data_IF_114823916441
#
_entry.id   IF_114823916441
#
_cell.length_a   1.000
_cell.length_b   1.000
_cell.length_c   1.000
_cell.angle_alpha   90.00
_cell.angle_beta   90.00
_cell.angle_gamma   90.00
#
_symmetry.space_group_name_H-M   'P 1'
#
loop_
_entity.id
_entity.type
_entity.pdbx_description
1 polymer ?
#
# COMPACT_ATOMS: atom_id res chain seq x y z
N UNK A 1 3.78 -21.29 -14.09
CA UNK A 1 4.20 -20.27 -13.42
C UNK A 1 4.29 -20.60 -12.16
N UNK A 2 5.53 -20.89 -10.70
CA UNK A 2 5.92 -21.51 -9.50
C UNK A 2 5.65 -19.85 -9.01
N UNK A 3 4.95 -19.27 -8.40
CA UNK A 3 4.59 -17.98 -7.71
C UNK A 3 5.11 -18.30 -6.51
N UNK A 4 6.16 -17.49 -6.36
CA UNK A 4 6.77 -17.80 -4.70
C UNK A 4 5.63 -17.17 -3.34
N UNK A 5 5.16 -17.68 -3.28
CA UNK A 5 4.30 -17.27 -1.27
C UNK A 5 4.95 -18.09 -0.87
N UNK A 6 4.56 -17.25 0.47
CA UNK A 6 5.08 -17.91 1.94
C UNK A 6 4.15 -17.39 3.19
N UNK A 7 3.70 -18.41 3.79
CA UNK A 7 3.11 -17.78 4.70
C UNK A 7 3.44 -18.37 5.73
N UNK A 8 3.43 -17.33 7.58
CA UNK A 8 3.18 -17.94 8.64
C UNK A 8 2.47 -17.50 9.27
N UNK A 9 1.90 -19.20 10.20
CA UNK A 9 0.98 -19.35 11.10
C UNK A 9 2.09 -19.06 12.68
N UNK A 10 1.00 -18.52 13.21
CA UNK A 10 1.82 -18.32 14.89
C UNK A 10 1.79 -19.43 15.42
N UNK A 11 2.43 -20.29 16.13
CA UNK A 11 2.26 -21.30 17.12
C UNK A 11 1.35 -21.60 18.17
N UNK A 12 1.09 -23.11 18.66
CA UNK A 12 0.17 -23.05 19.43
C UNK A 12 -1.12 -23.48 18.68
N UNK A 13 -2.21 -23.44 19.51
CA UNK A 13 -3.52 -24.03 18.79
C UNK A 13 -4.01 -22.93 18.42
N UNK A 14 -4.77 -23.93 17.26
CA UNK A 14 -5.71 -22.67 16.13
C UNK A 14 -6.60 -22.34 16.67
N UNK A 15 -7.41 -20.72 16.47
CA UNK A 15 -9.04 -20.49 16.75
C UNK A 15 -9.35 -21.66 16.15
N UNK A 16 -10.73 -22.01 17.62
CA UNK A 16 -12.22 -22.26 16.30
C UNK A 16 -12.52 -22.03 14.89
N UNK A 17 -12.42 -20.66 14.90
CA UNK A 17 -12.71 -19.71 13.42
C UNK A 17 -11.38 -20.15 12.52
N UNK A 18 -10.51 -20.29 12.91
CA UNK A 18 -9.02 -20.51 11.90
C UNK A 18 -8.65 -19.23 12.73
N UNK A 19 -7.23 -18.94 11.99
CA UNK A 19 -6.13 -17.74 12.19
C UNK A 19 -6.82 -16.52 11.35
N UNK A 20 -6.80 -15.66 12.46
CA UNK A 20 -6.46 -14.49 11.91
C UNK A 20 -5.21 -14.13 10.79
N UNK A 21 -5.63 -13.35 9.93
CA UNK A 21 -4.78 -13.35 8.56
C UNK A 21 -4.50 -11.80 8.49
N UNK A 22 -2.95 -11.86 7.93
CA UNK A 22 -3.02 -10.27 7.25
C UNK A 22 -1.95 -10.62 5.65
N UNK A 23 -2.28 -10.14 4.99
CA UNK A 23 -2.22 -9.97 3.84
C UNK A 23 -1.25 -9.22 3.46
N UNK A 24 0.10 -9.65 3.23
CA UNK A 24 0.78 -8.66 2.79
C UNK A 24 1.74 -8.12 1.48
N UNK A 25 1.34 -7.00 0.74
CA UNK A 25 2.13 -6.25 -0.63
C UNK A 25 3.33 -5.43 -0.06
N UNK A 26 4.89 -6.16 -0.77
CA UNK A 26 5.96 -5.39 -0.56
C UNK A 26 6.05 -4.48 -1.23
N UNK A 27 6.66 -3.84 -1.09
CA UNK A 27 7.77 -2.60 -1.94
C UNK A 27 8.50 -3.39 -2.85
N UNK A 28 8.42 -2.13 -4.33
CA UNK A 28 9.18 -2.24 -4.94
C UNK A 28 10.58 -2.74 -4.89
N UNK A 29 10.96 -3.69 -5.46
CA UNK A 29 12.31 -4.40 -5.19
C UNK A 29 12.43 -5.80 -3.95
N UNK A 30 11.28 -5.53 -3.71
CA UNK A 30 11.30 -6.58 -2.87
C UNK A 30 10.49 -7.51 -2.90
N UNK A 31 9.71 -8.65 -1.99
CA UNK A 31 9.47 -10.29 -3.02
C UNK A 31 8.65 -10.49 -1.40
N UNK A 32 8.06 -11.37 -1.64
CA UNK A 32 7.69 -12.78 -0.24
C UNK A 32 8.24 -12.49 0.94
N UNK A 33 9.04 -12.93 0.90
CA UNK A 33 10.31 -12.52 1.99
C UNK A 33 10.11 -11.48 2.91
N UNK A 34 9.89 -9.93 2.48
CA UNK A 34 9.35 -9.15 2.88
C UNK A 34 8.67 -8.93 3.86
N UNK A 35 7.42 -9.35 3.71
CA UNK A 35 6.41 -10.02 4.49
C UNK A 35 6.80 -10.60 6.08
N UNK A 36 7.50 -11.98 4.91
CA UNK A 36 7.80 -13.14 6.03
C UNK A 36 8.53 -12.44 7.39
N UNK A 37 9.81 -11.22 6.81
CA UNK A 37 10.39 -10.27 7.89
C UNK A 37 9.77 -10.00 9.12
N UNK A 38 8.09 -9.76 9.59
CA UNK A 38 7.40 -9.24 10.18
C UNK A 38 6.52 -10.42 10.69
N UNK A 39 7.05 -11.75 10.35
CA UNK A 39 6.08 -13.05 10.85
C UNK A 39 6.18 -12.97 12.36
N UNK A 40 7.73 -12.85 13.41
CA UNK A 40 7.58 -13.11 14.84
C UNK A 40 6.85 -11.98 14.81
N UNK A 41 6.50 -10.82 14.98
CA UNK A 41 5.95 -9.28 15.21
C UNK A 41 3.88 -9.62 15.01
N UNK A 42 3.11 -10.62 13.99
CA UNK A 42 2.07 -11.04 13.48
C UNK A 42 2.27 -12.19 14.51
N UNK A 43 2.95 -13.08 14.46
CA UNK A 43 2.69 -14.45 14.93
C UNK A 43 2.69 -14.10 16.95
N UNK A 44 3.51 -12.89 17.70
CA UNK A 44 2.91 -12.62 18.31
C UNK A 44 1.88 -11.99 19.04
N UNK A 45 1.18 -11.46 18.00
CA UNK A 45 -0.55 -11.18 18.18
C UNK A 45 -1.34 -12.28 17.80
N UNK A 46 -1.20 -13.41 17.86
CA UNK A 46 -1.82 -14.62 17.57
C UNK A 46 -2.37 -14.54 15.90
N UNK A 47 -1.29 -13.49 14.87
CA UNK A 47 -2.01 -13.35 13.62
C UNK A 47 -1.06 -14.15 12.32
N UNK A 48 -1.60 -14.90 11.77
CA UNK A 48 -1.01 -15.00 10.37
C UNK A 48 -0.62 -14.33 9.39
N UNK A 49 0.49 -14.55 8.57
CA UNK A 49 0.94 -13.41 7.56
C UNK A 49 1.21 -14.38 6.07
N UNK A 50 0.34 -13.85 5.12
CA UNK A 50 0.81 -14.40 4.04
C UNK A 50 1.42 -13.37 3.09
N UNK A 51 2.30 -13.45 2.41
CA UNK A 51 2.80 -12.72 1.12
C UNK A 51 3.19 -13.70 0.04
N UNK A 52 3.18 -12.66 -1.36
CA UNK A 52 3.53 -13.13 -2.60
C UNK A 52 4.38 -12.49 -3.33
N UNK A 53 4.94 -12.78 -4.15
CA UNK A 53 5.42 -11.92 -5.13
C UNK A 53 4.65 -11.25 -6.06
N UNK A 54 4.90 -9.56 -5.84
CA UNK A 54 3.71 -9.47 -6.71
C UNK A 54 4.17 -8.90 -8.52
N UNK A 55 3.28 -9.06 -9.08
CA UNK A 55 3.08 -8.26 -10.95
C UNK A 55 4.73 -7.73 -11.05
N UNK A 56 5.00 -8.54 -11.91
CA UNK A 56 6.86 -7.64 -12.47
C UNK A 56 7.96 -7.97 -10.89
N UNK A 57 7.54 -9.72 -10.16
CA UNK A 57 8.55 -9.52 -9.09
C UNK A 57 9.00 -10.85 -9.31
N UNK A 58 10.19 -11.24 -8.59
CA UNK A 58 10.91 -12.09 -9.03
C UNK A 58 10.47 -13.14 -9.81
N UNK A 59 10.04 -14.33 -9.86
CA UNK A 59 9.81 -15.45 -11.32
C UNK A 59 8.43 -14.84 -12.16
N UNK A 60 8.12 -14.12 -11.63
CA UNK A 60 6.78 -13.61 -12.27
C UNK A 60 7.65 -11.90 -13.33
N UNK A 61 8.90 -11.96 -13.33
CA UNK A 61 9.42 -10.71 -13.99
C UNK A 61 9.40 -11.62 -15.34
N UNK A 62 9.97 -12.75 -15.82
CA UNK A 62 10.03 -13.46 -17.14
C UNK A 62 11.36 -12.94 -17.39
N UNK A 63 12.02 -11.75 -16.69
CA UNK A 63 13.49 -11.22 -17.47
C UNK A 63 14.35 -10.60 -16.39
N UNK A 64 15.72 -10.69 -16.56
CA UNK A 64 16.05 -10.34 -15.03
C UNK A 64 16.66 -8.80 -15.85
N UNK A 65 15.53 -7.69 -14.96
CA UNK A 65 15.83 -6.37 -15.20
C UNK A 65 15.38 -5.93 -13.77
N UNK A 66 15.33 -4.82 -13.51
CA UNK A 66 15.07 -3.87 -12.09
C UNK A 66 13.52 -4.12 -12.69
N UNK A 67 12.60 -4.84 -11.17
CA UNK A 67 11.06 -4.52 -11.41
C UNK A 67 11.03 -3.34 -11.09
N UNK A 68 10.87 -2.45 -10.71
CA UNK A 68 10.50 -1.13 -10.81
C UNK A 68 10.16 -0.39 -12.45
N UNK A 69 11.16 -0.35 -13.22
CA UNK A 69 11.34 -0.16 -14.33
C UNK A 69 9.91 -0.80 -15.21
N UNK A 70 10.22 -2.33 -15.05
CA UNK A 70 9.05 -3.28 -15.59
C UNK A 70 7.83 -2.91 -14.92
N UNK A 71 7.14 -2.52 -13.64
CA UNK A 71 6.29 -2.36 -12.93
C UNK A 71 5.38 -1.01 -13.30
N UNK A 72 6.42 -0.05 -13.09
CA UNK A 72 5.96 0.94 -13.67
C UNK A 72 6.08 2.06 -14.92
N UNK A 73 6.66 1.23 -15.94
CA UNK A 73 6.87 1.25 -17.14
C UNK A 73 6.01 2.45 -17.71
N UNK A 74 6.43 3.42 -17.49
CA UNK A 74 5.85 5.00 -17.98
C UNK A 74 6.14 4.57 -19.49
N UNK A 75 7.16 4.64 -20.47
CA UNK A 75 7.90 4.08 -21.48
C UNK A 75 6.36 3.59 -22.56
N UNK A 76 6.11 2.90 -21.86
CA UNK A 76 4.06 1.58 -21.94
C UNK A 76 3.40 1.90 -21.18
N UNK A 77 2.26 3.39 -21.20
CA UNK A 77 1.42 3.46 -20.20
C UNK A 77 0.39 1.96 -19.75
N UNK A 78 0.06 1.28 -21.18
CA UNK A 78 -0.95 0.53 -20.75
C UNK A 78 -0.45 -0.60 -20.43
N UNK A 79 0.82 -1.10 -20.59
CA UNK A 79 1.50 -2.34 -19.58
C UNK A 79 1.49 -1.38 -18.37
N UNK A 80 2.20 -0.06 -17.83
CA UNK A 80 2.14 0.39 -16.32
C UNK A 80 0.94 0.35 -15.70
N UNK A 81 -0.01 0.92 -16.58
CA UNK A 81 -1.47 0.54 -16.08
C UNK A 81 -2.06 -0.75 -15.38
N UNK A 82 -1.77 -1.94 -16.65
CA UNK A 82 -2.18 -3.35 -16.73
C UNK A 82 -1.30 -3.72 -15.19
N UNK A 83 -0.64 -3.35 -15.02
CA UNK A 83 0.52 -4.17 -13.82
C UNK A 83 0.10 -3.56 -12.48
N UNK A 84 -0.18 -2.70 -12.47
CA UNK A 84 -1.31 -1.76 -10.98
C UNK A 84 -2.56 -2.61 -11.15
N UNK A 85 -3.59 -2.98 -12.12
CA UNK A 85 -4.47 -3.64 -11.92
C UNK A 85 -4.16 -5.05 -11.78
N UNK A 86 -3.31 -5.32 -12.68
CA UNK A 86 -3.32 -7.13 -11.83
C UNK A 86 -2.27 -7.14 -10.67
N UNK A 87 -1.97 -6.48 -9.83
CA UNK A 87 -1.50 -6.63 -8.31
C UNK A 87 -2.79 -6.59 -7.65
N UNK A 88 -3.83 -5.16 -8.00
CA UNK A 88 -5.28 -5.33 -7.76
C UNK A 88 -5.82 -6.81 -7.18
N UNK A 89 -5.95 -7.41 -8.94
CA UNK A 89 -6.66 -8.43 -8.73
C UNK A 89 -5.92 -9.76 -8.36
N UNK A 90 -4.53 -9.53 -8.05
CA UNK A 90 -3.82 -10.94 -7.43
C UNK A 90 -4.63 -10.73 -5.89
N UNK A 91 -4.47 -9.97 -5.32
CA UNK A 91 -4.99 -9.29 -3.98
C UNK A 91 -6.35 -9.50 -3.66
N UNK A 92 -7.23 -9.73 -5.10
CA UNK A 92 -8.72 -10.44 -4.62
C UNK A 92 -8.66 -11.38 -4.64
N UNK A 93 -7.22 -12.37 -5.29
CA UNK A 93 -7.50 -13.84 -5.27
C UNK A 93 -7.09 -14.37 -4.60
N UNK A 94 -6.26 -13.87 -3.47
CA UNK A 94 -5.44 -14.02 -1.86
C UNK A 94 -6.79 -13.92 -0.89
N UNK A 95 -7.18 -12.69 -0.84
CA UNK A 95 -8.65 -12.91 0.13
C UNK A 95 -9.71 -14.17 -0.44
N UNK A 96 -9.78 -14.23 -1.50
CA UNK A 96 -10.70 -15.40 -1.81
C UNK A 96 -10.28 -16.78 -1.67
N UNK A 97 -8.77 -17.01 -1.62
CA UNK A 97 -7.79 -17.78 -0.98
C UNK A 97 -7.93 -18.06 -0.49
N UNK A 98 -7.84 -17.17 0.55
CA UNK A 98 -7.74 -16.92 2.48
C UNK A 98 -9.25 -17.65 2.96
N UNK A 99 -10.25 -17.37 2.72
CA UNK A 99 -11.54 -17.51 2.76
C UNK A 99 -12.44 -18.25 2.79
N UNK A 100 -11.75 -19.62 1.97
CA UNK A 100 -11.67 -20.93 1.32
C UNK A 100 -10.71 -21.58 1.59
N UNK A 101 -9.51 -21.20 2.09
CA UNK A 101 -8.69 -22.44 2.46
C UNK A 101 -9.00 -23.10 3.33
N UNK A 102 -9.01 -24.18 3.86
CA UNK A 102 -8.85 -25.52 5.25
C UNK A 102 -8.48 -26.57 4.39
N UNK A 103 -6.79 -26.98 5.14
CA UNK A 103 -5.97 -28.34 4.73
C UNK A 103 -4.96 -27.60 5.36
N UNK A 104 -3.67 -28.64 4.55
CA UNK A 104 -2.56 -29.06 5.26
C UNK A 104 -1.50 -27.55 5.03
N UNK A 105 -0.82 -26.98 5.68
CA UNK A 105 0.51 -26.59 5.47
C UNK A 105 1.57 -27.11 5.81
N UNK A 106 2.38 -28.12 5.12
CA UNK A 106 3.44 -28.96 5.58
C UNK A 106 2.58 -30.06 6.71
N UNK A 107 3.20 -29.77 7.66
CA UNK A 107 2.40 -30.92 8.30
C UNK A 107 1.30 -30.07 9.61
N UNK A 108 0.51 -29.18 9.52
CA UNK A 108 0.24 -28.04 10.07
C UNK A 108 -1.30 -28.25 9.14
N UNK A 109 -2.38 -28.67 10.18
CA UNK A 109 -3.74 -27.94 9.46
C UNK A 109 -4.50 -26.54 9.92
N UNK A 110 -4.46 -26.07 8.74
CA UNK A 110 -4.30 -25.09 8.66
C UNK A 110 -5.93 -24.19 8.10
N UNK A 111 -6.57 -23.60 9.05
CA UNK A 111 -7.69 -22.39 8.04
C UNK A 111 -7.37 -21.08 8.74
N UNK A 112 -8.12 -20.24 7.87
CA UNK A 112 -8.22 -18.65 8.11
C UNK A 112 -9.38 -18.06 8.59
N UNK A 113 -9.27 -17.38 9.88
CA UNK A 113 -11.28 -16.92 9.96
C UNK A 113 -11.28 -15.66 9.06
N UNK A 114 -12.24 -15.84 7.91
CA UNK A 114 -12.89 -15.10 6.84
C UNK A 114 -13.45 -14.01 7.40
N UNK A 115 -13.43 -13.49 8.98
CA UNK A 115 -14.19 -12.65 9.51
C UNK A 115 -13.08 -11.45 10.06
N UNK A 116 -12.29 -12.35 10.04
CA UNK A 116 -10.25 -11.33 10.42
C UNK A 116 -9.46 -11.38 9.48
N UNK A 117 -9.35 -10.56 8.38
CA UNK A 117 -8.99 -10.71 7.18
C UNK A 117 -8.40 -9.34 7.20
N UNK A 118 -7.20 -8.95 6.98
CA UNK A 118 -6.75 -7.68 7.10
C UNK A 118 -5.69 -7.52 5.83
N UNK A 119 -5.24 -6.06 5.39
CA UNK A 119 -4.16 -5.80 4.34
C UNK A 119 -3.03 -5.05 4.81
N UNK A 120 -1.96 -5.32 5.09
CA UNK A 120 -0.95 -4.29 4.69
C UNK A 120 -0.08 -4.06 3.42
N UNK A 121 0.03 -2.81 2.77
CA UNK A 121 0.75 -2.09 1.96
C UNK A 121 1.93 -1.46 1.69
N UNK A 122 3.09 -1.81 1.73
CA UNK A 122 4.43 -1.11 1.51
C UNK A 122 4.82 -0.73 0.21
N UNK A 123 5.17 0.36 0.00
CA UNK A 123 5.17 1.11 -1.03
C UNK A 123 4.57 1.04 -2.21
N UNK A 124 4.81 -0.29 -3.52
CA UNK A 124 4.19 -0.79 -4.57
C UNK A 124 2.92 -1.13 -3.46
N UNK A 125 3.11 -2.28 -2.62
CA UNK A 125 1.71 -2.70 -2.24
C UNK A 125 0.77 -1.70 -2.01
N UNK A 126 1.23 -0.49 -1.33
CA UNK A 126 0.28 0.60 -0.95
C UNK A 126 -0.39 1.31 -2.03
N UNK A 127 0.57 1.22 -3.14
CA UNK A 127 -0.14 2.07 -4.51
C UNK A 127 -1.23 0.59 -4.87
N UNK A 128 -1.02 -0.66 -4.89
CA UNK A 128 -2.02 -1.10 -5.29
C UNK A 128 -3.15 -1.90 -4.50
N UNK A 129 -3.07 -1.90 -3.35
CA UNK A 129 -3.76 -2.04 -2.66
C UNK A 129 -5.16 -1.16 -2.46
N UNK A 130 -5.17 -0.10 -2.50
CA UNK A 130 -6.29 0.79 -2.29
C UNK A 130 -7.22 0.17 -4.01
N UNK A 131 -6.52 0.32 -4.77
CA UNK A 131 -7.28 -0.44 -5.95
C UNK A 131 -8.15 -1.47 -5.51
N UNK A 132 -7.87 -2.36 -4.51
CA UNK A 132 -8.82 -3.34 -4.47
C UNK A 132 -9.64 -3.30 -2.96
N UNK A 133 -9.39 -3.08 -2.02
CA UNK A 133 -9.58 -2.55 -0.27
C UNK A 133 -10.67 -2.23 -0.62
N UNK A 134 -11.22 -1.15 -1.05
CA UNK A 134 -12.51 -0.43 -1.13
C UNK A 134 -13.58 -1.49 -1.67
N UNK A 135 -13.38 -2.43 -2.47
CA UNK A 135 -13.99 -3.68 -3.11
C UNK A 135 -13.78 -4.99 -2.59
N UNK A 136 -13.75 -5.20 -1.53
CA UNK A 136 -13.55 -6.46 -1.17
C UNK A 136 -14.20 -6.30 -0.02
N UNK A 137 -15.31 -7.50 0.22
CA UNK A 137 -16.39 -7.67 1.40
C UNK A 137 -15.54 -8.53 2.67
N UNK A 138 -14.38 -9.13 2.14
CA UNK A 138 -13.54 -9.91 3.12
C UNK A 138 -12.76 -9.10 4.00
N UNK A 139 -12.31 -7.89 3.65
CA UNK A 139 -11.59 -7.51 4.53
C UNK A 139 -11.99 -6.92 5.56
N UNK A 140 -11.53 -6.18 6.74
CA UNK A 140 -11.91 -5.37 8.09
C UNK A 140 -10.90 -4.58 8.43
N UNK A 141 -9.83 -4.58 7.26
CA UNK A 141 -8.95 -3.55 7.73
C UNK A 141 -7.66 -3.55 6.75
N UNK A 142 -7.22 -2.05 6.37
CA UNK A 142 -5.89 -2.07 5.70
C UNK A 142 -4.87 -1.16 6.44
N UNK A 143 -3.75 -1.21 6.37
CA UNK A 143 -2.34 -0.71 6.61
C UNK A 143 -1.68 -0.46 5.29
N UNK A 144 -1.67 0.88 5.13
CA UNK A 144 -0.57 1.24 3.87
C UNK A 144 0.65 2.61 4.35
N UNK A 145 1.80 1.73 4.44
CA UNK A 145 2.96 2.16 4.42
C UNK A 145 3.75 3.11 2.99
N UNK A 146 4.25 4.18 3.08
CA UNK A 146 4.59 5.14 1.51
C UNK A 146 3.78 4.93 0.41
N UNK A 147 2.44 4.82 1.00
CA UNK A 147 1.30 5.25 -0.58
C UNK A 147 1.26 6.80 -0.83
N UNK A 148 0.98 6.92 -2.43
CA UNK A 148 1.04 7.90 -3.19
C UNK A 148 -0.38 8.02 -4.04
N UNK A 149 -1.13 9.44 -3.63
CA UNK A 149 -1.90 9.67 -4.35
C UNK A 149 -1.84 10.93 -5.62
N UNK A 150 -2.26 10.86 -6.56
CA UNK A 150 -1.74 12.21 -7.60
C UNK A 150 -0.12 11.65 -8.29
N UNK A 151 -0.69 11.10 -9.47
CA UNK A 151 0.74 10.93 -10.28
C UNK A 151 1.33 11.99 -10.77
N UNK A 152 0.90 13.48 -10.59
CA UNK A 152 1.58 14.29 -11.13
C UNK A 152 2.67 15.24 -10.29
N UNK A 153 2.32 14.88 -8.87
CA UNK A 153 3.24 15.24 -8.06
C UNK A 153 3.88 13.87 -7.28
N UNK A 154 3.66 12.40 -7.83
CA UNK A 154 4.83 11.43 -7.79
C UNK A 154 6.06 11.74 -9.11
N UNK A 155 5.47 12.53 -10.10
CA UNK A 155 6.64 12.35 -11.17
C UNK A 155 7.21 13.54 -10.96
N UNK A 156 6.57 14.73 -10.28
CA UNK A 156 7.48 16.26 -10.11
C UNK A 156 8.08 15.87 -8.48
N UNK A 157 7.79 14.63 -7.79
CA UNK A 157 8.60 15.14 -6.37
C UNK A 157 9.77 14.06 -6.07
N UNK A 158 9.37 12.46 -6.99
CA UNK A 158 10.40 11.49 -6.24
C UNK A 158 11.51 11.60 -6.85
N UNK A 159 12.51 11.53 -5.87
CA UNK A 159 13.96 11.59 -5.84
C UNK A 159 14.64 10.49 -6.06
N UNK A 160 13.98 9.23 -5.33
CA UNK A 160 15.02 7.95 -5.26
C UNK A 160 14.21 6.93 -6.03
N UNK A 161 14.70 5.44 -6.43
CA UNK A 161 16.22 5.94 -6.56
C UNK A 161 16.67 6.36 -7.81
N UNK A 162 16.09 6.78 -8.80
CA UNK A 162 16.02 7.95 -9.65
C UNK A 162 15.36 9.24 -9.80
N UNK A 163 15.80 10.68 -9.86
CA UNK A 163 15.03 11.56 -9.69
C UNK A 163 13.98 11.50 -10.83
N UNK A 164 12.91 11.44 -10.94
CA UNK A 164 11.68 11.04 -12.05
C UNK A 164 11.32 12.21 -12.73
N UNK A 165 11.52 13.35 -12.43
CA UNK A 165 11.19 14.80 -12.95
C UNK A 165 12.51 14.77 -14.31
N UNK A 166 13.51 14.13 -13.95
CA UNK A 166 14.55 14.29 -15.04
C UNK A 166 14.04 14.13 -16.07
N UNK A 167 13.75 12.67 -16.19
CA UNK A 167 13.03 11.86 -17.34
C UNK A 167 11.88 12.43 -17.78
N UNK A 168 10.69 13.18 -16.89
CA UNK A 168 9.80 13.56 -17.35
C UNK A 168 10.13 14.80 -18.37
N UNK A 169 11.05 15.58 -17.44
CA UNK A 169 11.55 16.76 -18.50
C UNK A 169 12.06 16.51 -19.81
N UNK A 170 13.35 15.88 -20.03
CA UNK A 170 13.61 14.93 -21.20
C UNK A 170 12.40 14.41 -22.40
N UNK A 171 11.76 13.77 -21.86
CA UNK A 171 10.36 13.49 -22.33
C UNK A 171 9.88 14.21 -22.94
N UNK A 172 9.40 15.39 -22.36
CA UNK A 172 8.73 16.79 -22.73
C UNK A 172 9.38 17.35 -23.77
N UNK A 173 10.77 17.53 -23.35
CA UNK A 173 11.85 18.15 -24.23
C UNK A 173 11.40 19.98 -23.36
N UNK A 174 11.12 19.49 -22.22
CA UNK A 174 11.47 21.36 -21.56
C UNK A 174 11.56 21.29 -20.44
N UNK A 175 12.71 22.32 -20.20
CA UNK A 175 13.17 22.52 -18.65
C UNK A 175 12.16 23.03 -17.47
N UNK A 176 10.92 23.78 -17.80
CA UNK A 176 10.27 23.82 -16.95
C UNK A 176 9.05 23.13 -16.96
N UNK A 177 8.77 22.22 -16.10
CA UNK A 177 7.50 21.14 -15.79
C UNK A 177 7.29 21.51 -14.76
N UNK A 178 6.12 22.01 -14.20
CA UNK A 178 5.43 22.06 -13.00
C UNK A 178 4.24 21.53 -12.88
N UNK A 179 3.24 21.83 -11.49
CA UNK A 179 1.79 20.85 -11.09
C UNK A 179 1.02 20.87 -12.73
N UNK A 180 1.12 22.48 -12.40
CA UNK A 180 0.19 23.21 -14.10
C UNK A 180 0.40 22.49 -15.16
N UNK A 181 1.32 21.80 -15.48
CA UNK A 181 1.87 21.52 -17.03
C UNK A 181 0.35 20.92 -17.72
N UNK A 182 0.19 21.07 -18.72
CA UNK A 182 -1.01 20.12 -19.99
C UNK A 182 -0.88 18.58 -19.69
N UNK A 183 0.59 18.45 -20.53
CA UNK A 183 0.91 17.06 -20.36
C UNK A 183 0.42 16.06 -19.04
N UNK A 184 1.28 16.75 -17.74
CA UNK A 184 0.95 15.66 -16.62
C UNK A 184 -0.38 15.46 -16.36
N UNK A 185 -1.26 16.64 -16.65
CA UNK A 185 -2.93 16.32 -16.67
C UNK A 185 -3.45 15.48 -17.56
N UNK A 186 -3.00 15.28 -18.68
CA UNK A 186 -3.15 14.54 -19.53
C UNK A 186 -2.86 12.93 -19.07
N UNK A 187 -1.62 12.75 -18.62
CA UNK A 187 -1.38 11.57 -17.91
C UNK A 187 -1.92 11.33 -16.83
N UNK A 188 -1.91 12.09 -15.32
CA UNK A 188 -2.99 11.91 -14.21
C UNK A 188 -4.06 11.72 -15.18
N UNK A 189 -5.09 12.12 -15.62
CA UNK A 189 -6.31 11.53 -16.29
C UNK A 189 -6.28 10.14 -16.68
N UNK A 190 -5.27 9.43 -17.56
CA UNK A 190 -5.07 8.38 -18.61
C UNK A 190 -4.96 7.40 -17.08
N UNK A 191 -4.44 7.62 -15.89
CA UNK A 191 -3.98 6.97 -15.01
C UNK A 191 -4.83 7.15 -13.30
N UNK A 192 -5.88 7.50 -13.51
CA UNK A 192 -7.32 7.98 -12.92
C UNK A 192 -7.37 6.92 -12.45
N UNK A 193 -8.01 5.71 -13.14
CA UNK A 193 -8.53 4.49 -12.72
C UNK A 193 -7.66 3.65 -11.78
N UNK A 194 -6.17 4.07 -11.76
CA UNK A 194 -4.85 3.63 -11.13
C UNK A 194 -5.00 4.01 -9.63
N UNK A 195 -4.97 5.10 -9.92
CA UNK A 195 -4.37 6.38 -9.09
C UNK A 195 -4.82 5.81 -7.57
N UNK A 196 -4.30 5.89 -6.78
CA UNK A 196 -4.65 5.54 -5.25
C UNK A 196 -5.72 7.01 -4.29
N UNK A 197 -5.38 7.86 -4.80
CA UNK A 197 -6.36 8.77 -4.51
C UNK A 197 -7.75 8.78 -4.74
N UNK A 198 -8.06 8.60 -5.84
CA UNK A 198 -9.36 8.36 -6.15
C UNK A 198 -10.17 7.38 -5.78
N UNK A 199 -9.93 5.98 -5.15
CA UNK A 199 -10.13 5.14 -4.13
C UNK A 199 -10.39 5.36 -2.77
N UNK A 200 -10.11 6.37 -2.29
CA UNK A 200 -9.79 6.66 -1.10
C UNK A 200 -11.34 7.15 -0.60
N UNK A 201 -12.09 7.40 -1.00
CA UNK A 201 -13.69 8.05 -0.84
C UNK A 201 -14.33 6.61 -0.93
N UNK A 202 -13.66 5.20 -1.17
CA UNK A 202 -14.92 4.17 -1.26
C UNK A 202 -14.38 3.47 -0.14
N UNK A 203 -12.88 4.26 0.32
CA UNK A 203 -12.59 3.16 1.74
C UNK A 203 -13.04 3.56 2.83
N UNK A 204 -14.27 4.25 3.06
CA UNK A 204 -14.41 4.85 4.29
C UNK A 204 -15.63 3.75 4.44
N UNK A 205 -16.54 2.44 3.62
CA UNK A 205 -17.11 1.46 4.41
C UNK A 205 -16.57 0.70 3.57
N UNK A 206 -16.50 -1.41 4.00
CA UNK A 206 -16.54 -2.14 2.93
C UNK A 206 -17.91 -2.01 2.21
N UNK A 207 -17.75 -3.31 1.21
CA UNK A 207 -18.95 -2.85 0.39
C UNK A 207 -20.44 -3.70 1.02
N UNK A 208 -20.10 -4.25 2.37
CA UNK A 208 -21.26 -5.04 2.55
C UNK A 208 -21.93 -3.85 3.67
N UNK A 209 -21.47 -2.59 3.71
CA UNK A 209 -21.47 -1.89 4.59
C UNK A 209 -20.73 -1.84 5.86
N UNK A 210 -20.07 -2.46 6.63
CA UNK A 210 -19.30 -2.93 8.14
C UNK A 210 -18.36 -1.69 7.78
N UNK A 211 -17.54 -1.30 8.80
CA UNK A 211 -16.82 -0.39 9.17
C UNK A 211 -15.50 -1.19 8.34
N UNK A 212 -14.68 -0.33 7.89
CA UNK A 212 -13.60 -0.41 7.21
C UNK A 212 -12.39 0.11 7.58
N UNK A 213 -11.63 -0.25 8.86
CA UNK A 213 -10.37 0.51 9.21
C UNK A 213 -9.37 0.91 8.62
N UNK A 214 -8.93 1.59 8.40
CA UNK A 214 -7.61 2.57 6.92
C UNK A 214 -6.62 2.92 8.17
N UNK A 215 -5.19 2.53 8.28
CA UNK A 215 -4.04 3.73 8.52
C UNK A 215 -3.47 3.69 7.26
N UNK A 216 -3.31 5.25 7.08
CA UNK A 216 -1.98 5.83 6.16
C UNK A 216 -0.96 5.97 7.24
N UNK A 217 0.45 5.89 6.92
CA UNK A 217 1.63 5.94 7.50
C UNK A 217 2.32 6.97 6.24
N UNK A 218 2.88 8.13 6.24
CA UNK A 218 3.55 8.51 4.88
C UNK A 218 4.95 9.42 5.94
N UNK A 219 5.99 9.02 5.14
CA UNK A 219 6.79 9.44 5.54
C UNK A 219 7.51 10.85 5.18
N UNK A 220 7.76 11.92 5.83
CA UNK A 220 8.13 13.10 5.97
C UNK A 220 9.01 13.69 4.57
N UNK A 221 10.23 12.61 4.72
CA UNK A 221 11.43 13.06 3.69
C UNK A 221 11.80 11.79 2.90
N UNK A 222 10.35 11.03 2.14
CA UNK A 222 10.58 9.71 2.01
C UNK A 222 10.88 10.18 0.07
N UNK A 223 11.98 9.66 -0.37
CA UNK A 223 12.66 9.89 -1.52
C UNK A 223 12.11 9.32 -2.53
N UNK A 224 11.33 8.34 -2.61
CA UNK A 224 10.50 6.85 -3.26
C UNK A 224 9.04 7.32 -3.43
N UNK A 225 8.24 7.93 -2.34
CA UNK A 225 6.95 8.31 -2.43
C UNK A 225 6.90 9.35 -1.51
N UNK A 226 7.17 10.84 -2.06
CA UNK A 226 6.97 12.03 -2.09
C UNK A 226 5.85 12.41 -0.67
N UNK A 227 6.41 12.99 0.57
CA UNK A 227 5.40 13.14 1.27
C UNK A 227 3.85 13.86 0.78
N UNK A 228 3.71 14.49 0.24
CA UNK A 228 2.74 15.30 -0.86
C UNK A 228 1.58 14.61 -1.31
N UNK A 229 2.30 13.20 -1.93
CA UNK A 229 1.56 12.48 -2.63
C UNK A 229 1.25 11.54 -1.22
N UNK A 230 1.39 11.20 -0.05
CA UNK A 230 1.05 10.54 1.00
C UNK A 230 -0.27 11.37 1.24
N UNK A 231 0.04 12.90 1.63
CA UNK A 231 -1.27 13.73 2.69
C UNK A 231 -2.10 13.67 1.31
N UNK A 232 -2.06 13.59 -0.26
CA UNK A 232 -3.52 13.81 -1.15
C UNK A 232 -4.03 12.32 -0.77
N UNK A 233 -2.93 10.88 -0.58
CA UNK A 233 -4.16 9.74 -0.37
C UNK A 233 -4.55 10.04 1.08
N UNK A 234 -4.21 10.46 1.88
CA UNK A 234 -4.67 10.09 2.89
C UNK A 234 -5.80 11.42 3.28
N UNK A 235 -5.84 12.39 2.77
CA UNK A 235 -6.63 13.16 2.79
C UNK A 235 -8.41 12.79 1.69
N UNK A 236 -7.44 12.17 0.58
CA UNK A 236 -8.81 11.02 -0.22
C UNK A 236 -9.51 10.08 0.58
N UNK A 237 -8.98 9.79 1.82
CA UNK A 237 -9.31 8.75 2.68
C UNK A 237 -10.66 9.30 3.44
N UNK A 238 -10.68 10.96 3.90
CA UNK A 238 -11.29 11.76 4.42
C UNK A 238 -11.01 11.53 5.95
N UNK A 239 -10.12 10.97 6.26
CA UNK A 239 -9.86 10.10 7.63
C UNK A 239 -9.82 11.84 8.77
N UNK A 240 -8.97 11.42 9.92
CA UNK A 240 -8.30 12.38 10.97
C UNK A 240 -6.76 12.17 10.43
N UNK A 241 -5.93 13.44 10.52
CA UNK A 241 -4.31 13.35 10.18
C UNK A 241 -3.95 13.23 11.82
N UNK A 242 -2.96 12.25 12.03
CA UNK A 242 -2.42 12.60 13.06
C UNK A 242 -1.12 12.67 12.45
N UNK A 243 -0.08 13.87 12.91
CA UNK A 243 1.22 14.49 12.67
C UNK A 243 2.20 13.88 13.76
N UNK A 244 3.08 12.88 13.34
CA UNK A 244 3.97 12.69 14.37
C UNK A 244 5.32 12.92 13.28
N UNK A 245 5.97 13.87 14.34
CA UNK A 245 7.56 14.37 13.91
C UNK A 245 8.31 13.66 14.65
N UNK A 246 8.99 12.61 14.06
CA UNK A 246 10.27 11.55 14.96
C UNK A 246 11.90 13.15 14.62
N UNK A 247 11.77 13.54 15.80
CA UNK A 247 13.51 15.11 15.35
C UNK A 247 14.66 14.16 15.90
N UNK A 248 14.56 12.23 15.86
CA UNK A 248 15.80 11.80 16.03
C UNK A 248 15.94 11.66 17.60
N UNK A 249 15.40 12.30 18.26
CA UNK A 249 15.02 12.54 19.63
C UNK A 249 14.37 11.07 20.62
N UNK A 250 13.46 10.45 19.77
CA UNK A 250 12.19 9.90 20.80
C UNK A 250 12.28 8.34 20.60
N UNK A 251 13.11 8.02 21.28
CA UNK A 251 12.76 6.54 22.07
C UNK A 251 13.94 7.05 23.35
N UNK A 252 13.75 5.73 24.68
CA UNK A 252 12.12 5.67 25.06
C UNK A 252 11.58 6.31 25.81
N UNK A 253 10.54 7.14 25.42
CA UNK A 253 10.11 8.14 26.56
C UNK A 253 9.09 8.93 26.35
N UNK A 254 8.53 8.63 24.73
CA UNK A 254 7.75 9.72 24.20
C UNK A 254 8.40 11.03 23.49
N UNK A 255 7.69 11.45 22.43
CA UNK A 255 7.63 12.60 21.67
C UNK A 255 6.98 13.34 22.04
N UNK A 256 6.55 14.14 22.67
CA UNK A 256 5.46 15.37 22.74
C UNK A 256 5.81 15.60 21.34
N UNK A 257 4.04 15.43 21.39
CA UNK A 257 3.44 16.39 19.90
C UNK A 257 4.01 17.79 19.89
N UNK A 258 4.91 18.53 19.68
CA UNK A 258 4.97 19.63 19.15
C UNK A 258 3.90 20.30 18.05
N UNK A 259 2.89 21.57 18.98
CA UNK A 259 2.15 21.78 18.25
C UNK A 259 2.36 21.97 16.58
N UNK A 260 2.12 21.17 15.75
CA UNK A 260 1.47 22.29 14.56
C UNK A 260 0.05 22.55 14.61
N UNK A 261 0.02 24.06 14.27
CA UNK A 261 -1.16 24.75 14.19
C UNK A 261 -1.60 23.84 12.85
N UNK A 262 -3.16 23.62 13.18
CA UNK A 262 -3.60 22.78 11.68
C UNK A 262 -4.33 23.83 11.15
N UNK A 263 -4.71 25.33 12.21
CA UNK A 263 -4.74 26.08 11.34
C UNK A 263 -4.14 27.01 9.97
N UNK A 264 -2.74 26.51 10.29
CA UNK A 264 -2.10 27.30 8.93
C UNK A 264 -2.15 26.46 7.62
N UNK A 265 -2.96 25.27 7.42
CA UNK A 265 -3.29 24.21 6.74
C UNK A 265 -4.74 24.18 6.24
N UNK A 266 -5.51 25.21 7.18
CA UNK A 266 -7.16 25.19 6.60
C UNK A 266 -7.59 23.68 7.29
N UNK A 267 -6.56 22.88 7.89
CA UNK A 267 -7.11 21.47 8.36
C UNK A 267 -7.64 21.73 9.98
N UNK A 268 -9.14 20.94 10.09
CA UNK A 268 -9.47 20.42 11.19
C UNK A 268 -8.66 19.42 11.92
N UNK A 269 -8.42 19.23 13.25
CA UNK A 269 -7.52 18.05 13.63
C UNK A 269 -8.86 17.14 14.11
N UNK A 270 -8.85 15.99 14.16
CA UNK A 270 -9.74 15.68 14.84
C UNK A 270 -9.80 14.76 15.80
N UNK A 271 -9.94 14.33 16.89
CA UNK A 271 -10.30 13.80 18.26
C UNK A 271 -10.22 12.53 17.51
N UNK A 272 -9.57 11.50 18.29
CA UNK A 272 -9.24 10.28 18.26
C UNK A 272 -10.93 9.79 19.00
N UNK A 273 -12.23 9.30 18.73
CA UNK A 273 -12.92 8.88 19.57
C UNK A 273 -12.74 7.28 19.99
N UNK A 274 -12.59 6.89 21.16
CA UNK A 274 -11.97 6.24 22.17
C UNK A 274 -13.73 5.61 22.60
N UNK A 275 -14.80 5.32 21.51
CA UNK A 275 -16.09 4.91 21.90
C UNK A 275 -16.19 3.55 21.58
#
# INVERSE_FOLDING_TARGET
VADHAAVAIPDGTMPEGGWPLVIYGHGTGGSFRSGMSQAAEYAGLGVAILAVDQAMHGPRRGIERDPGPLFYNFGNPPAARGNLLQGAADNFSLVRFARVFDGKLGALDVRFDPARIAYQGHSQGATTGPLFVPYEDGLRGAVFTGAGGSLVYGLLGKKLPYDASIGLKGGLQELHVDDAHPALHLIQWYFDGTDPMLHGPAMARAPDGAPLHVLDVVGWDDGYAPWRTGVIFAASLGGAFLFHFDDGNCWPGGCGMQGFDPGELGMDLFRLRTD
#
